data_IF_762417652423
#
_entry.id   IF_762417652423
#
_cell.length_a   1.000
_cell.length_b   1.000
_cell.length_c   1.000
_cell.angle_alpha   90.00
_cell.angle_beta   90.00
_cell.angle_gamma   90.00
#
_symmetry.space_group_name_H-M   'P 1'
#
loop_
_entity.id
_entity.type
_entity.pdbx_description
1 polymer ?
#
# COMPACT_ATOMS: atom_id res chain seq x y z
N UNK A 1 -8.35 -27.87 26.06
CA UNK A 1 -7.49 -27.02 25.16
C UNK A 1 -8.29 -25.46 24.76
N UNK A 2 -8.25 -24.46 24.48
CA UNK A 2 -8.88 -23.18 23.44
C UNK A 2 -8.65 -23.94 22.04
N UNK A 3 -9.78 -23.53 21.63
CA UNK A 3 -9.49 -24.52 20.34
C UNK A 3 -9.45 -23.54 19.31
N UNK A 4 -9.63 -21.90 19.97
CA UNK A 4 -9.21 -20.88 18.99
C UNK A 4 -7.58 -20.27 18.90
N UNK A 5 -7.30 -20.43 20.18
CA UNK A 5 -5.96 -20.75 20.42
C UNK A 5 -5.12 -21.70 19.64
N UNK A 6 -5.37 -22.75 19.69
CA UNK A 6 -5.22 -24.13 18.46
C UNK A 6 -5.09 -23.27 17.30
N UNK A 7 -6.34 -22.83 16.88
CA UNK A 7 -6.58 -22.76 15.29
C UNK A 7 -5.03 -21.14 15.18
N UNK A 8 -5.24 -20.33 16.02
CA UNK A 8 -4.51 -18.75 15.84
C UNK A 8 -2.96 -19.58 15.85
N UNK A 9 -2.62 -20.46 16.88
CA UNK A 9 -1.36 -21.03 16.75
C UNK A 9 -0.77 -21.71 15.04
N UNK A 10 -1.68 -22.19 14.76
CA UNK A 10 -1.68 -22.98 13.97
C UNK A 10 -1.76 -22.32 12.63
N UNK A 11 -2.32 -21.62 12.88
CA UNK A 11 -2.26 -20.20 10.99
C UNK A 11 -0.46 -19.52 11.54
N UNK A 12 -0.55 -19.17 12.77
CA UNK A 12 0.72 -18.54 12.97
C UNK A 12 2.25 -19.23 12.59
N UNK A 13 2.09 -20.74 12.42
CA UNK A 13 2.89 -20.80 12.07
C UNK A 13 3.49 -21.37 10.97
N UNK A 14 1.98 -21.86 10.37
CA UNK A 14 1.77 -21.82 8.57
C UNK A 14 2.52 -20.28 8.02
N UNK A 15 2.15 -19.19 8.36
CA UNK A 15 2.56 -17.75 7.74
C UNK A 15 3.83 -17.63 7.86
N UNK A 16 3.98 -17.75 9.15
CA UNK A 16 5.90 -17.64 9.84
C UNK A 16 6.83 -18.76 9.38
N UNK A 17 6.43 -19.75 8.62
CA UNK A 17 7.44 -20.95 8.05
C UNK A 17 7.70 -21.54 9.39
N UNK A 18 8.04 -21.25 10.54
CA UNK A 18 8.66 -21.88 11.68
C UNK A 18 8.09 -21.47 12.73
N UNK A 19 8.15 -22.75 14.34
CA UNK A 19 7.90 -22.51 15.45
C UNK A 19 7.95 -21.24 15.90
N UNK A 20 9.11 -20.80 15.75
CA UNK A 20 9.86 -19.44 16.30
C UNK A 20 9.59 -18.18 15.95
N UNK A 21 8.91 -18.06 14.31
CA UNK A 21 8.43 -16.94 13.71
C UNK A 21 7.04 -16.89 14.83
N UNK A 22 6.51 -18.08 14.73
CA UNK A 22 4.73 -17.92 15.21
C UNK A 22 4.98 -17.75 16.97
N UNK A 23 6.11 -18.05 17.84
CA UNK A 23 6.49 -18.05 19.03
C UNK A 23 6.45 -16.34 19.19
N UNK A 24 7.73 -15.69 18.35
CA UNK A 24 7.76 -14.39 18.24
C UNK A 24 6.47 -13.60 17.90
N UNK A 25 5.26 -13.83 17.22
CA UNK A 25 4.16 -12.91 16.68
C UNK A 25 3.25 -13.69 17.43
N UNK A 26 3.30 -14.72 18.35
CA UNK A 26 2.22 -14.89 19.56
C UNK A 26 2.20 -14.16 21.05
N UNK A 27 3.84 -14.07 21.32
CA UNK A 27 4.59 -13.49 22.24
C UNK A 27 4.44 -14.59 23.23
N UNK A 28 4.55 -15.73 22.98
CA UNK A 28 5.43 -17.39 23.55
C UNK A 28 6.09 -17.74 23.45
N UNK A 29 6.13 -18.64 24.43
CA UNK A 29 7.88 -19.80 24.01
C UNK A 29 7.32 -20.73 22.62
N UNK A 30 8.41 -20.96 21.91
CA UNK A 30 8.40 -22.21 20.62
C UNK A 30 8.29 -23.24 20.74
N UNK A 31 8.36 -23.86 22.55
CA UNK A 31 7.30 -24.84 23.10
C UNK A 31 6.20 -25.19 23.26
N UNK A 32 5.41 -23.69 23.74
CA UNK A 32 4.43 -23.71 23.89
C UNK A 32 3.71 -23.80 22.49
N UNK A 33 3.91 -23.25 21.47
CA UNK A 33 4.17 -23.30 20.16
C UNK A 33 3.79 -24.48 19.81
N UNK A 34 4.36 -25.71 19.99
CA UNK A 34 4.74 -26.93 19.62
C UNK A 34 3.57 -27.51 20.39
N UNK A 35 3.32 -27.48 21.56
CA UNK A 35 2.71 -28.26 22.42
C UNK A 35 0.89 -27.74 22.05
N UNK A 36 0.75 -26.44 21.78
CA UNK A 36 -0.33 -26.60 20.99
C UNK A 36 -0.68 -26.90 19.75
N UNK A 37 0.19 -27.33 18.71
CA UNK A 37 -0.03 -27.94 17.56
C UNK A 37 -0.13 -29.21 17.64
N UNK A 38 0.70 -30.26 18.39
CA UNK A 38 0.69 -31.26 19.26
C UNK A 38 -0.77 -31.57 19.34
N UNK A 39 -1.25 -31.12 20.58
CA UNK A 39 -2.69 -31.08 21.04
C UNK A 39 -3.55 -31.06 19.88
N UNK A 40 -3.43 -30.00 19.08
CA UNK A 40 -4.35 -29.92 17.59
C UNK A 40 -4.45 -30.92 17.19
N UNK A 41 -3.39 -31.45 16.65
CA UNK A 41 -3.06 -32.56 15.75
C UNK A 41 -3.82 -34.20 16.58
N UNK A 42 -3.81 -33.84 18.09
CA UNK A 42 -4.15 -35.55 18.37
C UNK A 42 -5.52 -35.38 18.89
N UNK A 43 -6.31 -33.75 18.92
CA UNK A 43 -7.65 -33.74 18.42
C UNK A 43 -8.27 -34.17 17.52
N UNK A 44 -7.78 -33.70 16.22
CA UNK A 44 -8.33 -33.70 15.05
C UNK A 44 -7.58 -35.23 14.69
N UNK A 45 -7.02 -36.01 15.28
CA UNK A 45 -6.49 -37.40 15.06
C UNK A 45 -5.40 -38.00 13.67
N UNK A 46 -5.37 -36.38 13.03
CA UNK A 46 -4.49 -36.50 12.01
C UNK A 46 -3.25 -35.35 12.05
N UNK A 47 -1.96 -35.36 11.17
CA UNK A 47 -1.16 -34.58 11.23
C UNK A 47 -1.58 -33.55 10.38
N UNK A 48 -1.22 -32.21 10.79
CA UNK A 48 -1.75 -30.98 9.92
C UNK A 48 -0.26 -30.60 9.27
N UNK A 49 0.75 -30.89 9.87
CA UNK A 49 2.30 -30.68 9.55
C UNK A 49 3.47 -31.62 9.01
N UNK A 50 4.14 -31.48 8.23
CA UNK A 50 5.09 -32.08 7.57
C UNK A 50 6.38 -32.23 8.93
N UNK A 51 6.93 -33.12 9.30
CA UNK A 51 8.11 -33.04 10.26
C UNK A 51 9.25 -33.31 9.16
N UNK A 52 9.46 -32.09 8.49
CA UNK A 52 10.96 -32.38 7.56
C UNK A 52 11.78 -31.15 8.36
N UNK A 53 12.84 -31.34 8.65
CA UNK A 53 14.04 -30.43 9.74
C UNK A 53 14.49 -29.32 8.82
N UNK A 54 14.13 -28.91 7.99
CA UNK A 54 14.30 -27.67 6.85
C UNK A 54 13.33 -26.99 6.81
N UNK A 55 12.24 -27.02 6.63
CA UNK A 55 11.43 -26.65 6.00
C UNK A 55 10.05 -27.25 6.89
N UNK A 56 9.28 -26.54 7.46
CA UNK A 56 7.45 -27.21 7.22
C UNK A 56 6.46 -26.67 6.82
N UNK A 57 6.47 -27.81 6.10
CA UNK A 57 5.23 -28.09 4.98
C UNK A 57 3.91 -28.39 5.29
N UNK A 58 2.45 -28.24 5.16
CA UNK A 58 1.57 -28.47 5.23
C UNK A 58 1.12 -30.25 4.38
N UNK A 59 0.77 -30.87 5.45
CA UNK A 59 0.28 -31.96 4.94
C UNK A 59 -1.16 -31.36 4.27
N UNK A 60 -2.18 -33.10 3.34
CA UNK A 60 -3.27 -32.50 2.56
C UNK A 60 -4.11 -32.00 3.92
N UNK A 61 -4.30 -32.63 5.02
CA UNK A 61 -5.51 -32.80 6.50
C UNK A 61 -5.04 -31.17 6.34
N UNK A 62 -4.14 -30.70 6.50
CA UNK A 62 -3.10 -29.14 7.09
C UNK A 62 -3.57 -28.20 6.16
N UNK A 63 -3.51 -28.18 4.74
CA UNK A 63 -4.19 -27.64 3.80
C UNK A 63 -5.34 -26.80 3.81
N UNK A 64 -6.54 -28.29 4.13
CA UNK A 64 -8.05 -28.23 4.29
C UNK A 64 -8.10 -27.29 5.41
N UNK A 65 -7.43 -27.93 6.72
CA UNK A 65 -7.44 -27.29 8.08
C UNK A 65 -7.17 -26.28 7.95
N UNK A 66 -6.22 -25.63 7.14
CA UNK A 66 -5.98 -23.92 7.24
C UNK A 66 -6.68 -22.99 6.88
N UNK A 67 -7.14 -23.94 5.32
CA UNK A 67 -8.45 -22.57 5.04
C UNK A 67 -9.60 -22.34 6.06
N UNK A 68 -10.25 -23.26 6.58
CA UNK A 68 -10.85 -23.58 7.29
C UNK A 68 -10.97 -22.91 9.06
N UNK A 69 -9.89 -22.97 9.58
CA UNK A 69 -9.02 -22.64 10.69
C UNK A 69 -9.64 -20.79 9.92
N UNK A 70 -9.14 -20.41 9.19
CA UNK A 70 -8.75 -18.91 8.55
C UNK A 70 -10.76 -18.29 8.72
N UNK A 71 -11.35 -19.40 8.13
CA UNK A 71 -12.96 -18.82 8.37
C UNK A 71 -13.51 -18.69 9.63
N UNK A 72 -13.21 -19.89 10.62
CA UNK A 72 -13.50 -19.77 11.88
C UNK A 72 -13.05 -18.51 12.60
N UNK A 73 -11.46 -18.38 12.38
CA UNK A 73 -11.34 -17.05 13.01
C UNK A 73 -11.57 -15.94 12.56
N UNK A 74 -12.02 -15.78 11.51
CA UNK A 74 -12.71 -14.43 10.79
C UNK A 74 -14.19 -14.35 11.36
N UNK A 75 -14.93 -15.50 11.69
CA UNK A 75 -16.27 -15.20 12.33
C UNK A 75 -16.48 -14.99 13.68
N UNK A 76 -15.05 -15.30 14.15
CA UNK A 76 -14.72 -15.00 15.41
C UNK A 76 -15.11 -13.11 15.78
N UNK A 77 -14.05 -12.83 15.18
CA UNK A 77 -13.82 -11.84 14.61
C UNK A 77 -15.15 -10.30 14.45
N UNK A 78 -15.58 -10.74 13.31
CA UNK A 78 -17.34 -10.83 13.01
C UNK A 78 -17.97 -10.27 14.58
N UNK A 79 -17.91 -11.97 15.26
CA UNK A 79 -18.91 -11.57 16.63
C UNK A 79 -18.56 -10.58 17.17
N UNK A 80 -16.95 -10.44 17.50
CA UNK A 80 -16.51 -9.85 18.43
C UNK A 80 -16.79 -8.37 18.41
N UNK A 81 -16.62 -8.00 16.52
CA UNK A 81 -16.45 -7.09 15.75
C UNK A 81 -18.10 -6.26 15.90
N UNK A 82 -19.49 -7.30 15.68
CA UNK A 82 -20.69 -6.89 16.08
C UNK A 82 -21.01 -6.63 17.90
N UNK A 83 -20.15 -6.59 18.15
CA UNK A 83 -20.46 -6.00 19.87
C UNK A 83 -19.87 -4.77 19.39
N UNK A 84 -18.71 -4.66 19.55
CA UNK A 84 -18.23 -3.42 19.18
C UNK A 84 -18.84 -2.35 18.25
N UNK A 85 -19.59 -2.51 17.14
CA UNK A 85 -20.58 -1.80 16.51
C UNK A 85 -21.87 -0.78 17.93
N UNK A 86 -22.15 -1.95 18.96
CA UNK A 86 -22.60 -1.42 19.61
C UNK A 86 -22.49 -0.25 20.81
N UNK A 87 -21.21 -0.07 20.42
CA UNK A 87 -20.20 0.91 21.34
C UNK A 87 -20.59 2.67 20.58
N UNK A 88 -20.53 2.58 19.62
CA UNK A 88 -20.54 3.48 18.41
C UNK A 88 -19.50 4.48 18.68
N UNK A 89 -18.05 3.77 18.99
CA UNK A 89 -17.28 4.79 19.30
C UNK A 89 -16.06 4.08 18.10
N UNK A 90 -15.37 4.29 17.25
CA UNK A 90 -14.00 3.77 16.45
C UNK A 90 -13.09 3.42 17.56
N UNK A 91 -12.98 2.02 17.30
CA UNK A 91 -11.78 1.64 18.59
C UNK A 91 -10.90 0.31 17.69
N UNK A 92 -9.72 0.04 18.75
CA UNK A 92 -8.80 -1.30 17.51
C UNK A 92 -8.13 -0.80 16.71
N UNK A 93 -7.48 -1.80 16.06
CA UNK A 93 -6.19 -1.12 15.01
C UNK A 93 -7.40 -1.59 13.13
N UNK A 94 -6.95 -0.09 13.06
CA UNK A 94 -6.62 0.02 11.05
C UNK A 94 -6.15 -0.37 10.40
N UNK A 95 -5.55 -1.11 9.69
CA UNK A 95 -4.32 -1.75 8.75
C UNK A 95 -5.13 -0.75 7.53
N UNK A 96 -3.78 -0.50 7.18
CA UNK A 96 -4.29 0.95 5.59
C UNK A 96 -2.80 0.79 4.87
N UNK A 97 -3.34 0.19 3.51
CA UNK A 97 -1.87 0.08 2.67
C UNK A 97 -2.58 1.39 1.78
N UNK A 98 -1.23 2.03 1.07
CA UNK A 98 -1.10 3.12 0.19
C UNK A 98 0.30 3.50 -0.83
N UNK A 99 -0.09 3.72 -1.52
CA UNK A 99 1.13 4.13 -2.93
C UNK A 99 2.27 4.54 -2.08
N UNK A 100 3.62 5.06 -2.02
CA UNK A 100 4.56 5.43 -1.19
C UNK A 100 4.40 6.82 -0.83
N UNK A 101 4.27 7.79 -2.46
CA UNK A 101 4.08 9.32 -2.35
C UNK A 101 2.83 9.59 -2.02
N UNK A 102 1.70 9.33 -2.10
CA UNK A 102 0.15 9.60 -2.20
C UNK A 102 0.07 9.11 -0.52
N UNK A 103 0.52 8.46 0.42
CA UNK A 103 0.69 7.51 1.84
C UNK A 103 1.48 8.71 2.35
N UNK A 104 2.46 9.10 2.53
CA UNK A 104 3.30 10.11 2.69
C UNK A 104 2.79 11.08 2.78
N UNK A 105 2.57 11.83 1.55
CA UNK A 105 2.31 13.24 1.76
C UNK A 105 0.76 13.71 2.04
N UNK A 106 -0.14 12.41 1.81
CA UNK A 106 -1.10 12.89 1.86
C UNK A 106 -2.13 12.19 3.19
N UNK A 107 -1.96 10.76 3.49
CA UNK A 107 -2.98 9.98 4.21
C UNK A 107 -2.22 10.04 5.70
N UNK A 108 -0.27 10.10 5.41
CA UNK A 108 0.05 10.00 6.77
C UNK A 108 -0.53 10.99 7.73
N UNK A 109 -0.29 12.31 7.19
CA UNK A 109 -1.13 13.57 7.92
C UNK A 109 -2.59 13.35 8.37
N UNK A 110 -3.18 12.76 7.22
CA UNK A 110 -5.32 12.81 7.52
C UNK A 110 -4.96 11.64 8.74
N UNK A 111 -4.09 10.81 8.63
CA UNK A 111 -4.15 9.35 10.12
C UNK A 111 -4.11 10.65 11.22
N UNK A 112 -2.56 11.49 10.94
CA UNK A 112 -2.78 11.98 12.46
C UNK A 112 -3.94 12.68 13.17
N UNK A 113 -4.81 13.25 12.38
CA UNK A 113 -5.85 14.34 12.62
C UNK A 113 -6.83 13.37 13.28
N UNK A 114 -6.80 11.96 12.09
CA UNK A 114 -7.67 11.57 12.75
C UNK A 114 -7.81 10.50 13.92
N UNK A 115 -6.67 10.08 14.42
CA UNK A 115 -6.23 9.88 15.94
C UNK A 115 -6.38 10.62 16.56
N UNK A 116 -6.31 12.09 16.49
CA UNK A 116 -6.61 12.86 17.36
C UNK A 116 -8.21 12.85 17.92
N UNK A 117 -8.89 12.97 16.93
CA UNK A 117 -10.26 12.74 17.22
C UNK A 117 -10.89 11.06 17.54
N UNK A 118 -10.11 10.09 17.56
CA UNK A 118 -10.32 8.86 17.46
C UNK A 118 -9.67 8.59 18.46
N UNK A 119 -9.22 8.39 19.75
CA UNK A 119 -7.82 8.23 20.63
C UNK A 119 -7.28 6.60 21.08
N UNK A 120 -8.71 5.59 20.92
CA UNK A 120 -8.80 4.37 21.12
C UNK A 120 -8.31 3.85 19.62
N UNK A 121 -8.63 4.44 18.12
CA UNK A 121 -7.89 4.11 16.76
C UNK A 121 -6.68 4.13 17.24
N UNK A 122 -5.43 2.79 17.28
CA UNK A 122 -4.64 2.69 16.27
C UNK A 122 -4.37 2.47 14.62
N UNK A 123 -3.40 2.86 14.16
CA UNK A 123 -3.26 2.57 12.65
C UNK A 123 -1.84 2.05 12.06
N UNK A 124 -2.17 0.84 11.73
CA UNK A 124 -0.75 0.17 11.11
C UNK A 124 -0.91 0.75 9.83
N UNK A 125 -0.42 1.98 8.99
CA UNK A 125 0.30 2.37 7.41
C UNK A 125 1.31 1.64 6.83
N UNK A 126 0.98 0.98 6.13
CA UNK A 126 2.11 0.32 5.41
C UNK A 126 1.77 1.10 3.70
N UNK A 127 2.89 1.40 3.32
CA UNK A 127 3.27 2.59 2.48
C UNK A 127 4.42 1.91 1.54
N UNK A 128 3.09 1.34 0.26
CA UNK A 128 3.89 0.40 -0.63
C UNK A 128 3.13 0.43 -2.17
N UNK A 129 4.12 0.15 -3.00
CA UNK A 129 3.65 1.14 -4.64
C UNK A 129 3.26 -1.01 -5.16
N UNK A 130 3.58 -2.09 -3.72
CA UNK A 130 3.07 -3.76 -4.76
C UNK A 130 1.67 -3.75 -4.69
N UNK A 131 1.70 -4.56 -5.22
CA UNK A 131 -0.04 -5.22 -5.31
C UNK A 131 -0.51 -5.95 -4.11
N UNK A 132 -1.37 -5.34 -3.07
CA UNK A 132 -1.32 -5.83 -2.15
C UNK A 132 -2.54 -7.14 -1.81
N UNK A 133 -2.32 -8.49 -1.23
CA UNK A 133 -4.07 -8.75 -1.59
C UNK A 133 -4.22 -8.79 0.02
N UNK A 134 -5.54 -8.00 0.13
CA UNK A 134 -6.29 -7.16 1.31
C UNK A 134 -6.71 -8.70 2.28
N UNK A 135 -7.35 -9.99 1.80
CA UNK A 135 -7.35 -10.88 2.49
C UNK A 135 -6.47 -11.59 3.16
N UNK A 136 -5.31 -11.87 2.06
CA UNK A 136 -3.68 -13.02 2.69
C UNK A 136 -2.53 -11.86 3.44
N UNK A 137 -3.13 -10.55 3.30
CA UNK A 137 -2.04 -9.52 4.19
C UNK A 137 -3.01 -9.29 5.32
N UNK A 138 -4.36 -9.40 5.58
CA UNK A 138 -4.91 -8.90 7.03
C UNK A 138 -5.34 -7.20 6.96
N UNK A 139 -5.53 -6.58 5.65
CA UNK A 139 -5.38 -5.47 5.22
C UNK A 139 -7.02 -4.55 5.05
N UNK A 140 -7.35 -3.44 5.55
CA UNK A 140 -8.88 -3.49 6.20
C UNK A 140 -8.94 -2.19 4.85
N UNK A 141 -8.16 -1.18 4.56
CA UNK A 141 -8.09 -0.17 3.53
C UNK A 141 -6.83 -0.25 2.48
N UNK A 142 -7.26 -0.44 1.26
CA UNK A 142 -6.05 0.36 0.06
C UNK A 142 -6.50 1.30 -0.02
N UNK A 143 -5.44 2.25 -0.38
CA UNK A 143 -5.34 3.03 -1.19
C UNK A 143 -4.88 2.72 -2.95
N UNK A 144 -5.62 2.92 -4.10
CA UNK A 144 -4.66 2.84 -5.12
C UNK A 144 -5.09 3.73 -6.38
N UNK A 145 -4.00 3.62 -7.21
CA UNK A 145 -4.29 4.70 -8.00
C UNK A 145 -4.39 3.87 -9.69
N UNK A 146 -4.90 4.14 -10.74
CA UNK A 146 -5.55 3.97 -11.73
C UNK A 146 -6.81 2.79 -11.63
N UNK A 147 -7.16 2.31 -12.74
CA UNK A 147 -8.11 1.61 -12.65
C UNK A 147 -8.37 0.05 -12.19
N UNK A 148 -9.46 -0.13 -11.19
CA UNK A 148 -9.75 -1.50 -10.23
C UNK A 148 -10.10 -2.44 -11.54
N UNK A 149 -10.08 -3.41 -10.84
CA UNK A 149 -10.43 -4.40 -12.71
C UNK A 149 -10.89 -5.79 -11.03
N UNK A 150 -10.81 -5.51 -9.88
CA UNK A 150 -10.95 -6.96 -8.65
C UNK A 150 -12.32 -6.87 -8.39
N UNK A 151 -13.51 -7.15 -8.67
CA UNK A 151 -15.02 -7.12 -8.16
C UNK A 151 -15.01 -7.29 -7.06
N UNK A 152 -14.29 -8.15 -6.21
CA UNK A 152 -14.37 -8.91 -5.32
C UNK A 152 -14.26 -7.51 -3.87
N UNK A 153 -13.97 -6.44 -4.58
CA UNK A 153 -13.73 -5.42 -3.43
C UNK A 153 -14.60 -4.31 -3.96
N UNK A 154 -15.18 -3.28 -2.82
CA UNK A 154 -15.72 -2.26 -2.68
C UNK A 154 -14.25 -1.40 -3.31
N UNK A 155 -14.58 -0.49 -4.40
CA UNK A 155 -14.06 0.72 -5.08
C UNK A 155 -14.69 1.89 -4.62
N UNK A 156 -14.12 3.25 -4.00
CA UNK A 156 -14.63 4.43 -4.08
C UNK A 156 -13.75 5.00 -4.76
N UNK A 157 -14.34 5.93 -5.47
CA UNK A 157 -13.17 7.29 -6.15
C UNK A 157 -12.89 7.91 -5.12
N UNK A 158 -12.14 8.77 -4.61
CA UNK A 158 -11.29 9.60 -3.99
C UNK A 158 -11.01 10.75 -4.77
N UNK A 159 -9.78 10.96 -5.58
CA UNK A 159 -9.69 12.37 -5.90
C UNK A 159 -8.66 12.32 -7.15
N UNK A 160 -8.13 12.72 -8.34
CA UNK A 160 -7.73 12.49 -9.01
C UNK A 160 -6.11 12.41 -8.52
N UNK A 161 -5.21 11.95 -9.35
CA UNK A 161 -3.52 11.98 -9.12
C UNK A 161 -2.83 12.82 -10.27
N UNK A 162 -2.40 13.74 -10.18
CA UNK A 162 -1.93 14.47 -10.81
C UNK A 162 -0.24 14.49 -11.61
N UNK A 163 0.27 14.10 -12.34
CA UNK A 163 1.39 14.21 -12.77
C UNK A 163 2.33 15.82 -13.43
N UNK A 164 3.60 15.54 -13.07
CA UNK A 164 4.30 17.34 -12.87
C UNK A 164 5.23 17.06 -13.68
N UNK A 165 5.82 17.81 -14.58
CA UNK A 165 7.54 17.46 -15.12
C UNK A 165 7.95 18.87 -14.93
N UNK A 166 9.15 18.83 -13.85
CA UNK A 166 9.42 19.77 -13.40
C UNK A 166 11.18 19.78 -13.46
N UNK A 167 12.11 20.70 -12.99
CA UNK A 167 13.42 20.42 -12.56
C UNK A 167 13.83 21.70 -11.91
N UNK A 168 15.32 21.86 -11.67
CA UNK A 168 15.60 22.91 -10.40
C UNK A 168 15.76 23.88 -11.81
N UNK A 169 15.34 24.93 -10.78
CA UNK A 169 15.73 26.57 -12.05
C UNK A 169 17.50 26.60 -12.58
N UNK A 170 18.64 25.74 -11.29
CA UNK A 170 20.07 25.96 -11.80
C UNK A 170 20.41 24.81 -12.91
N UNK A 171 19.33 24.03 -13.53
CA UNK A 171 19.24 22.81 -14.33
C UNK A 171 18.70 23.46 -15.62
N UNK A 172 17.66 24.33 -15.33
CA UNK A 172 17.00 24.72 -16.86
C UNK A 172 18.27 26.14 -16.94
N UNK A 173 18.77 26.46 -16.30
CA UNK A 173 19.59 27.88 -16.93
C UNK A 173 20.78 27.12 -17.55
N UNK A 174 21.06 25.78 -17.38
CA UNK A 174 22.23 25.41 -17.73
C UNK A 174 21.99 24.61 -19.37
N UNK A 175 20.86 23.89 -18.90
CA UNK A 175 20.67 23.26 -20.37
C UNK A 175 19.31 23.84 -21.11
N UNK A 176 18.65 25.23 -20.73
CA UNK A 176 17.90 25.40 -21.54
C UNK A 176 16.00 24.66 -20.79
N UNK A 177 15.06 25.55 -21.33
CA UNK A 177 14.07 25.22 -20.73
C UNK A 177 12.87 23.94 -22.16
N UNK A 178 13.04 22.63 -22.01
CA UNK A 178 12.40 22.28 -23.33
C UNK A 178 10.54 22.64 -23.25
N UNK A 179 10.09 23.06 -24.42
CA UNK A 179 8.99 23.48 -25.15
C UNK A 179 7.92 22.39 -25.67
N UNK A 180 9.11 21.33 -26.00
CA UNK A 180 7.76 20.08 -26.18
C UNK A 180 8.27 18.96 -26.05
N UNK A 181 7.77 17.73 -26.01
CA UNK A 181 8.38 16.26 -25.77
C UNK A 181 9.24 15.71 -26.58
N UNK A 182 9.97 16.73 -28.15
CA UNK A 182 10.68 16.10 -28.66
C UNK A 182 12.16 16.90 -28.29
N UNK A 183 12.35 17.72 -27.04
CA UNK A 183 12.97 18.38 -26.44
C UNK A 183 14.11 17.60 -25.44
N UNK A 184 13.25 17.00 -24.86
CA UNK A 184 13.69 15.63 -24.07
C UNK A 184 14.73 15.07 -24.51
N UNK A 185 15.01 14.71 -25.81
CA UNK A 185 16.51 14.16 -26.51
C UNK A 185 17.62 14.92 -26.06
N UNK A 186 17.56 16.04 -25.59
CA UNK A 186 18.99 16.90 -25.02
C UNK A 186 18.46 16.99 -23.45
N UNK A 187 17.73 16.56 -22.86
CA UNK A 187 17.83 16.61 -21.49
C UNK A 187 18.32 15.41 -20.73
N UNK A 188 19.01 15.60 -19.54
CA UNK A 188 18.83 14.68 -18.72
C UNK A 188 17.53 14.68 -17.85
N UNK A 189 16.55 12.97 -18.10
CA UNK A 189 15.83 13.02 -17.01
C UNK A 189 16.44 11.70 -16.00
N UNK A 190 15.34 11.93 -15.26
CA UNK A 190 15.28 11.00 -14.20
C UNK A 190 14.05 9.92 -13.88
N UNK A 191 14.53 8.98 -13.55
CA UNK A 191 13.19 7.53 -13.58
C UNK A 191 13.08 6.93 -12.84
N UNK A 192 11.71 6.54 -12.28
CA UNK A 192 11.40 5.92 -11.11
C UNK A 192 11.08 4.23 -11.43
N UNK A 193 11.94 3.54 -11.05
CA UNK A 193 11.87 1.82 -11.39
C UNK A 193 10.92 0.86 -11.57
N UNK A 194 9.55 1.61 -10.75
CA UNK A 194 8.07 0.73 -10.20
C UNK A 194 7.69 1.11 -11.51
N UNK A 195 7.27 2.27 -11.75
CA UNK A 195 6.36 2.62 -13.00
C UNK A 195 6.56 2.48 -14.41
N UNK A 196 7.79 2.34 -14.86
CA UNK A 196 8.11 2.13 -15.86
C UNK A 196 9.11 1.14 -16.03
N UNK A 197 8.36 0.03 -16.55
CA UNK A 197 8.99 -1.71 -16.74
C UNK A 197 10.10 -1.44 -17.83
N UNK A 198 9.93 -0.36 -18.89
CA UNK A 198 10.91 -0.15 -20.43
C UNK A 198 11.87 1.23 -20.04
N UNK A 199 11.67 2.23 -19.05
CA UNK A 199 12.27 3.32 -18.74
C UNK A 199 11.56 4.44 -20.04
N UNK A 200 10.61 4.49 -20.29
CA UNK A 200 10.03 5.23 -21.19
C UNK A 200 9.00 5.89 -20.34
N UNK A 201 8.88 7.64 -20.58
CA UNK A 201 7.93 8.13 -20.71
C UNK A 201 6.99 8.69 -21.42
N UNK A 202 5.74 8.62 -21.18
CA UNK A 202 4.69 8.96 -22.41
C UNK A 202 4.19 9.69 -22.05
N UNK A 203 4.03 10.76 -23.10
CA UNK A 203 3.71 12.13 -22.80
C UNK A 203 3.13 12.35 -24.17
N UNK A 204 1.53 12.95 -24.02
CA UNK A 204 0.72 13.40 -25.05
C UNK A 204 1.60 14.49 -25.46
N UNK A 205 1.58 14.12 -26.69
CA UNK A 205 2.26 14.86 -28.03
C UNK A 205 0.89 15.81 -29.35
N UNK A 206 1.65 16.49 -30.20
CA UNK A 206 0.60 16.97 -31.04
C UNK A 206 0.08 16.00 -31.84
N UNK A 207 0.86 15.21 -32.18
CA UNK A 207 0.15 14.11 -33.25
C UNK A 207 -0.29 12.92 -32.34
N UNK A 208 0.14 12.93 -31.23
CA UNK A 208 -0.21 11.91 -30.51
C UNK A 208 0.25 11.65 -29.34
N UNK A 209 0.79 9.97 -28.82
CA UNK A 209 1.55 9.77 -27.49
C UNK A 209 3.37 9.96 -28.10
N UNK A 210 3.99 10.49 -27.32
CA UNK A 210 4.99 10.50 -27.37
C UNK A 210 6.05 9.47 -26.47
N UNK A 211 6.71 8.78 -26.65
CA UNK A 211 7.54 7.83 -26.05
C UNK A 211 9.07 8.47 -25.91
N UNK A 212 9.31 8.80 -24.69
CA UNK A 212 11.06 9.08 -24.64
C UNK A 212 11.34 8.09 -24.49
N UNK A 213 12.18 7.15 -24.94
CA UNK A 213 12.76 6.27 -24.37
C UNK A 213 14.82 6.10 -24.57
N UNK A 214 15.07 7.01 -23.90
CA UNK A 214 16.64 6.93 -23.65
C UNK A 214 17.16 6.81 -21.93
N UNK A 215 18.20 5.82 -21.74
CA UNK A 215 18.40 5.68 -20.63
C UNK A 215 18.82 6.78 -20.00
N UNK A 216 17.93 6.98 -18.69
CA UNK A 216 17.79 7.93 -17.25
C UNK A 216 19.45 7.79 -16.76
N UNK A 217 19.98 9.41 -16.41
CA UNK A 217 21.11 9.66 -15.85
C UNK A 217 21.14 9.35 -14.30
N UNK A 218 19.93 8.89 -13.65
CA UNK A 218 19.55 8.43 -12.52
C UNK A 218 18.24 7.23 -12.34
N UNK A 219 18.30 6.10 -12.24
CA UNK A 219 17.09 5.30 -11.54
C UNK A 219 17.22 5.50 -10.62
N UNK A 220 15.94 5.55 -9.56
CA UNK A 220 15.84 5.08 -8.11
C UNK A 220 14.17 4.29 -7.91
N UNK A 221 13.94 3.64 -7.55
CA UNK A 221 12.89 3.25 -6.46
C UNK A 221 12.23 4.05 -5.96
N UNK A 222 12.72 5.04 -5.03
CA UNK A 222 11.82 6.38 -4.59
C UNK A 222 12.20 6.90 -5.18
N UNK A 223 10.10 7.92 -5.37
CA UNK A 223 10.01 9.14 -5.31
C UNK A 223 11.08 10.21 -4.69
N UNK A 224 11.08 10.27 -3.35
CA UNK A 224 11.67 11.31 -2.68
C UNK A 224 13.17 11.10 -2.35
N UNK A 225 13.80 10.52 -3.20
CA UNK A 225 15.26 10.33 -3.84
C UNK A 225 15.16 10.68 -4.59
N UNK A 226 14.27 10.74 -5.62
CA UNK A 226 14.27 11.41 -7.25
C UNK A 226 13.85 12.60 -7.26
N UNK A 227 13.40 12.91 -5.74
CA UNK A 227 12.97 14.58 -5.75
C UNK A 227 13.83 15.34 -5.84
N UNK A 228 14.83 14.42 -4.58
CA UNK A 228 16.11 14.98 -3.90
C UNK A 228 17.07 15.73 -4.90
N UNK A 229 17.36 15.02 -5.86
CA UNK A 229 18.24 14.78 -6.72
C UNK A 229 17.78 15.96 -7.82
N UNK A 230 16.20 15.61 -8.27
CA UNK A 230 16.14 16.70 -9.18
C UNK A 230 16.19 18.31 -8.82
N UNK A 231 16.30 18.51 -7.20
CA UNK A 231 16.44 19.41 -6.59
C UNK A 231 17.95 20.77 -6.57
N UNK A 232 18.14 18.93 -6.78
CA UNK A 232 20.56 19.11 -7.02
C UNK A 232 20.61 19.37 -7.98
N UNK A 233 19.50 19.36 -9.49
CA UNK A 233 20.06 19.77 -10.45
C UNK A 233 20.29 18.89 -11.07
N UNK A 234 20.07 17.35 -11.07
CA UNK A 234 20.78 16.27 -11.54
C UNK A 234 19.74 16.29 -12.95
N UNK A 235 18.68 17.11 -13.21
CA UNK A 235 17.55 16.49 -14.58
C UNK A 235 16.58 16.68 -14.46
N UNK A 236 15.47 16.47 -15.41
CA UNK A 236 14.29 16.71 -15.20
C UNK A 236 13.31 15.56 -14.99
N UNK A 237 12.41 15.63 -13.95
CA UNK A 237 11.45 14.75 -12.57
C UNK A 237 10.29 14.45 -13.52
N UNK A 238 9.89 13.44 -13.70
CA UNK A 238 8.65 13.21 -14.06
C UNK A 238 7.72 12.48 -12.58
N UNK A 239 7.04 13.43 -11.86
CA UNK A 239 6.42 12.55 -10.32
C UNK A 239 5.66 13.38 -10.28
N UNK A 240 4.09 12.69 -9.35
CA UNK A 240 3.38 12.97 -8.73
C UNK A 240 3.36 14.48 -8.15
N UNK A 241 2.51 15.62 -8.16
CA UNK A 241 1.99 16.64 -7.90
C UNK A 241 2.65 16.64 -6.47
N UNK A 242 2.00 15.67 -5.60
CA UNK A 242 1.65 16.06 -4.52
C UNK A 242 3.18 15.06 -3.60
N UNK A 243 4.25 14.66 -4.17
CA UNK A 243 5.48 14.99 -3.53
C UNK A 243 6.60 16.12 -3.88
N UNK A 244 5.99 16.69 -5.13
CA UNK A 244 6.80 18.23 -5.04
C UNK A 244 6.37 19.08 -4.95
N UNK A 245 5.18 19.36 -4.46
CA UNK A 245 4.24 20.51 -4.23
C UNK A 245 5.09 21.47 -3.31
N UNK A 246 5.73 21.10 -2.19
CA UNK A 246 6.32 21.94 -1.84
C UNK A 246 7.58 22.77 -2.41
N UNK A 247 8.29 22.06 -3.20
CA UNK A 247 9.17 22.58 -3.93
C UNK A 247 8.87 23.17 -5.42
N UNK A 248 7.54 23.19 -5.63
CA UNK A 248 7.01 23.99 -6.89
C UNK A 248 6.90 25.53 -5.67
N UNK A 249 5.99 25.33 -5.13
CA UNK A 249 5.54 26.49 -4.02
C UNK A 249 6.57 26.84 -3.65
N UNK A 250 8.13 26.61 -3.32
CA UNK A 250 9.23 27.34 -3.03
C UNK A 250 9.78 27.81 -4.09
N UNK A 251 9.06 27.36 -5.62
CA UNK A 251 10.56 27.80 -6.85
C UNK A 251 11.68 26.86 -6.55
N UNK A 252 12.05 26.23 -5.73
CA UNK A 252 13.22 25.11 -5.82
C UNK A 252 12.92 24.40 -7.03
N UNK A 253 11.52 23.49 -7.35
CA UNK A 253 11.74 23.23 -8.94
C UNK A 253 10.30 23.67 -9.03
N UNK A 254 10.61 24.14 -10.61
CA UNK A 254 9.79 24.50 -11.77
C UNK A 254 9.14 23.61 -13.12
N UNK A 255 7.80 24.08 -12.80
CA UNK A 255 7.45 22.78 -13.87
C UNK A 255 7.83 23.42 -15.28
N UNK A 256 7.83 22.67 -15.79
CA UNK A 256 7.89 22.48 -17.48
C UNK A 256 7.19 21.83 -18.59
N UNK A 257 6.80 22.25 -20.07
CA UNK A 257 6.00 20.80 -20.43
C UNK A 257 4.46 20.62 -19.86
N UNK A 258 3.99 21.58 -19.26
CA UNK A 258 2.86 21.45 -18.72
C UNK A 258 1.70 21.31 -19.43
N UNK A 259 1.44 21.65 -20.67
CA UNK A 259 0.46 21.17 -21.38
C UNK A 259 0.54 19.85 -22.20
N UNK A 260 2.15 18.90 -22.12
CA UNK A 260 2.18 17.34 -22.21
C UNK A 260 2.20 16.52 -21.15
N UNK A 261 1.44 16.85 -19.85
CA UNK A 261 1.77 16.37 -18.86
C UNK A 261 0.67 14.65 -19.09
N UNK A 262 1.05 14.05 -18.42
CA UNK A 262 0.24 12.81 -18.36
C UNK A 262 -1.58 13.11 -17.96
N UNK A 263 -2.14 12.16 -18.43
CA UNK A 263 -3.75 12.76 -18.04
C UNK A 263 -4.01 11.92 -16.76
N UNK A 264 -4.32 12.89 -15.85
CA UNK A 264 -4.98 12.44 -13.92
C UNK A 264 -5.02 10.96 -14.29
N UNK A 265 -4.82 10.27 -13.40
CA UNK A 265 -5.44 8.49 -12.97
C UNK A 265 -6.27 8.78 -11.67
N UNK A 266 -6.92 7.95 -11.78
CA UNK A 266 -8.03 7.92 -10.56
C UNK A 266 -7.31 7.53 -9.34
N UNK A 267 -7.84 8.52 -7.88
CA UNK A 267 -7.26 7.41 -7.08
C UNK A 267 -8.71 6.55 -6.50
N UNK A 268 -8.33 5.78 -5.59
CA UNK A 268 -10.00 4.43 -5.16
C UNK A 268 -8.94 4.27 -3.89
N UNK A 269 -10.51 4.02 -2.96
CA UNK A 269 -10.73 3.65 -1.74
C UNK A 269 -10.70 2.20 -2.17
N UNK A 270 -10.16 1.15 -1.13
CA UNK A 270 -10.94 -0.26 -1.63
C UNK A 270 -10.71 -1.18 -0.48
N UNK A 271 -11.55 -1.98 -0.50
CA UNK A 271 -12.14 -2.42 0.87
C UNK A 271 -12.81 -3.86 0.71
N UNK A 272 -12.71 -4.75 1.53
CA UNK A 272 -13.33 -6.37 1.26
C UNK A 272 -15.46 -6.14 0.85
N UNK A 273 -16.00 -6.51 0.24
CA UNK A 273 -17.27 -6.63 -0.09
C UNK A 273 -17.84 -7.03 0.74
N UNK A 274 -17.43 -8.28 1.26
CA UNK A 274 -17.86 -9.21 2.66
C UNK A 274 -18.14 -8.86 3.72
N UNK A 275 -17.08 -8.27 4.22
CA UNK A 275 -16.96 -7.02 5.59
C UNK A 275 -18.17 -5.98 5.10
N UNK A 276 -18.77 -6.20 6.33
CA UNK A 276 -19.82 -5.05 6.97
C UNK A 276 -18.52 -3.71 7.62
N UNK A 277 -18.54 -3.05 6.91
CA UNK A 277 -17.31 -1.48 7.38
C UNK A 277 -17.61 -1.61 9.20
N UNK A 278 -16.23 -2.13 9.08
CA UNK A 278 -16.28 -1.62 11.02
C UNK A 278 -16.45 0.07 11.33
N UNK A 279 -16.92 0.40 12.10
CA UNK A 279 -16.69 1.43 12.57
C UNK A 279 -15.76 2.46 12.27
N UNK A 280 -14.33 2.42 13.11
CA UNK A 280 -13.08 2.50 12.71
C UNK A 280 -12.88 2.65 11.01
N UNK A 281 -13.42 2.09 10.50
CA UNK A 281 -13.14 1.98 9.17
C UNK A 281 -13.95 3.19 8.18
N UNK A 282 -14.94 2.93 8.72
CA UNK A 282 -16.08 3.69 7.83
C UNK A 282 -15.79 4.93 8.46
N UNK A 283 -15.90 5.32 9.72
CA UNK A 283 -15.06 6.84 10.25
C UNK A 283 -13.42 7.52 9.23
N UNK A 284 -12.91 6.73 9.01
CA UNK A 284 -11.41 6.70 8.62
C UNK A 284 -11.97 7.16 7.26
N UNK A 285 -13.21 6.34 6.33
CA UNK A 285 -12.95 6.22 5.13
C UNK A 285 -13.83 8.25 4.76
N UNK A 286 -14.86 8.08 5.65
CA UNK A 286 -15.32 9.41 6.10
C UNK A 286 -14.69 10.73 5.77
N UNK A 287 -13.51 10.84 7.43
CA UNK A 287 -12.46 11.78 6.80
C UNK A 287 -11.61 11.51 6.11
N UNK A 288 -11.12 10.74 5.31
CA UNK A 288 -10.47 11.05 4.07
C UNK A 288 -11.39 11.70 2.82
N UNK A 289 -12.80 11.11 2.89
CA UNK A 289 -13.89 11.77 1.70
C UNK A 289 -14.33 13.20 2.27
N UNK A 290 -13.88 13.78 3.10
CA UNK A 290 -14.23 14.32 3.67
C UNK A 290 -13.40 16.11 3.47
N UNK A 291 -11.70 15.30 3.33
CA UNK A 291 -10.67 16.36 3.50
C UNK A 291 -10.32 16.27 1.69
N UNK A 292 -10.16 15.66 0.95
CA UNK A 292 -9.91 15.32 0.24
C UNK A 292 -11.33 15.18 -1.42
N UNK A 293 -12.62 14.53 -0.96
CA UNK A 293 -13.44 14.12 -2.04
C UNK A 293 -14.59 15.45 -2.34
N UNK A 294 -13.70 16.82 -2.28
CA UNK A 294 -14.69 18.14 -2.48
C UNK A 294 -13.91 19.04 -3.42
N UNK A 295 -13.51 18.32 -4.61
CA UNK A 295 -12.95 18.89 -5.90
C UNK A 295 -13.38 18.09 -6.92
#
# INVERSE_FOLDING_TARGET
MDKLRGMETFIAVVESGSFTGAAARLEMSAVMVGKYIAQLESQLGTRLLERNTRRQSLTDAGRVYFEEARRVLEQVSIAENAVERLRATPAGTLRVTAPTSFGGCIIAPLTATFLQRYPEVRIELDLTNRMVDLVEEGVDLAIRIGEIRNEDLVAKYLCPYNMVICAAPDYLARHGTPQTPADLVDHLCLSHTVWTARNEWRLPGVEGEVRWKRDAVLRCNDGYGLRMAARAGAGLLLQPEVLVAEELASGRLVRVLESFTPAPRPVHLLWRQDLRPLPKLTEFIAHILLRLGTI
#
